data_IF_147354115954
#
_entry.id   IF_147354115954
#
_cell.length_a   1.000
_cell.length_b   1.000
_cell.length_c   1.000
_cell.angle_alpha   90.00
_cell.angle_beta   90.00
_cell.angle_gamma   90.00
#
_symmetry.space_group_name_H-M   'P 1'
#
loop_
_entity.id
_entity.type
_entity.pdbx_description
1 polymer ?
#
# COMPACT_ATOMS: atom_id res chain seq x y z
N UNK A 1 -7.23 6.58 -6.57
CA UNK A 1 -7.83 8.23 -7.41
C UNK A 1 -6.40 7.71 -9.42
N UNK A 2 -5.63 7.32 -9.40
CA UNK A 2 -4.95 7.61 -10.16
C UNK A 2 -5.32 6.69 -11.69
N UNK A 3 -6.36 5.38 -11.65
CA UNK A 3 -7.30 5.11 -12.46
C UNK A 3 -8.49 6.33 -13.16
N UNK A 4 -8.73 6.91 -12.11
CA UNK A 4 -9.97 7.84 -12.63
C UNK A 4 -9.21 8.70 -13.62
N UNK A 5 -8.26 9.38 -13.32
CA UNK A 5 -7.65 10.03 -13.76
C UNK A 5 -6.64 9.89 -15.28
N UNK A 6 -5.89 8.76 -15.07
CA UNK A 6 -5.48 8.13 -16.08
C UNK A 6 -6.66 8.06 -17.31
N UNK A 7 -7.92 6.95 -16.95
CA UNK A 7 -9.62 7.09 -17.81
C UNK A 7 -10.23 8.81 -18.26
N UNK A 8 -9.58 9.17 -17.32
CA UNK A 8 -10.11 10.87 -17.13
C UNK A 8 -11.89 10.86 -17.36
N UNK A 9 -12.53 10.26 -16.66
CA UNK A 9 -13.32 9.93 -15.75
C UNK A 9 -13.89 11.38 -14.60
N UNK A 10 -14.80 11.94 -14.88
CA UNK A 10 -15.12 12.58 -13.85
C UNK A 10 -15.71 11.52 -12.45
N UNK A 11 -15.74 12.53 -11.38
CA UNK A 11 -15.94 11.74 -9.65
C UNK A 11 -15.59 12.88 -9.08
N UNK A 12 -16.61 12.58 -7.98
CA UNK A 12 -16.85 13.62 -6.68
C UNK A 12 -16.12 12.65 -5.72
N UNK A 13 -14.90 13.27 -5.12
CA UNK A 13 -14.16 12.93 -3.84
C UNK A 13 -14.59 13.26 -2.75
N UNK A 14 -14.88 12.80 -1.94
CA UNK A 14 -15.21 12.79 -0.59
C UNK A 14 -13.69 12.80 0.32
N UNK A 15 -12.97 13.87 0.89
CA UNK A 15 -11.46 13.58 2.02
C UNK A 15 -12.47 13.87 3.17
N UNK A 16 -12.14 12.45 3.67
CA UNK A 16 -12.70 12.09 4.98
C UNK A 16 -11.39 11.91 6.37
N UNK A 17 -11.89 12.19 7.25
CA UNK A 17 -10.47 12.04 8.77
C UNK A 17 -11.00 11.14 9.34
N UNK A 18 -9.73 10.53 9.27
CA UNK A 18 -9.23 8.95 10.42
C UNK A 18 -9.80 9.70 11.93
N UNK A 19 -9.03 10.85 12.44
CA UNK A 19 -8.83 11.18 13.73
C UNK A 19 -10.75 11.72 14.31
N UNK A 20 -11.28 11.97 13.27
CA UNK A 20 -12.18 12.30 13.03
C UNK A 20 -13.19 11.13 13.37
N UNK A 21 -13.02 9.65 13.17
CA UNK A 21 -13.96 8.34 12.85
C UNK A 21 -14.83 8.36 11.60
N UNK A 22 -14.08 9.25 10.60
CA UNK A 22 -14.93 9.11 9.23
C UNK A 22 -15.29 8.02 8.97
N UNK A 23 -14.69 7.00 8.76
CA UNK A 23 -14.75 5.27 8.45
C UNK A 23 -15.46 4.57 9.19
N UNK A 24 -16.18 5.02 9.96
CA UNK A 24 -17.14 4.26 11.35
C UNK A 24 -18.44 4.81 11.01
N UNK A 25 -18.71 6.38 10.05
CA UNK A 25 -19.83 6.37 10.32
C UNK A 25 -20.91 5.50 9.50
N UNK A 26 -22.46 5.66 9.85
CA UNK A 26 -23.31 4.73 9.31
C UNK A 26 -23.29 4.95 7.67
N UNK A 27 -23.29 6.15 6.77
CA UNK A 27 -22.75 6.35 5.71
C UNK A 27 -22.10 5.69 5.20
N UNK A 28 -20.85 5.44 5.64
CA UNK A 28 -19.32 5.10 5.31
C UNK A 28 -19.70 3.16 5.35
N UNK A 29 -20.14 2.45 6.54
CA UNK A 29 -20.25 1.40 7.01
C UNK A 29 -21.34 1.11 5.94
N UNK A 30 -22.50 2.00 5.90
CA UNK A 30 -23.68 0.65 4.72
C UNK A 30 -22.91 0.37 3.18
N UNK A 31 -21.99 1.22 2.63
CA UNK A 31 -21.17 0.84 1.55
C UNK A 31 -19.62 0.09 1.68
N UNK A 32 -19.47 0.04 3.10
CA UNK A 32 -18.12 -1.02 3.40
C UNK A 32 -18.18 -0.88 4.66
N UNK A 33 -18.51 -2.17 5.36
CA UNK A 33 -18.82 -2.88 6.78
C UNK A 33 -17.92 -2.95 7.67
N UNK A 34 -16.36 -3.42 6.66
CA UNK A 34 -14.99 -3.03 7.22
C UNK A 34 -14.63 -1.80 7.86
N UNK A 35 -15.60 -0.52 7.58
CA UNK A 35 -15.37 0.85 7.88
C UNK A 35 -14.05 1.16 7.56
N UNK A 36 -13.32 1.52 6.22
CA UNK A 36 -12.50 1.36 6.01
C UNK A 36 -12.38 2.49 4.30
N UNK A 37 -11.15 2.97 4.31
CA UNK A 37 -11.22 3.89 2.64
C UNK A 37 -10.14 2.44 2.26
N UNK A 38 -10.32 2.37 0.56
CA UNK A 38 -11.11 3.57 0.12
C UNK A 38 -12.69 2.81 0.44
N UNK A 39 -13.41 3.72 -0.01
CA UNK A 39 -15.00 2.77 -0.27
C UNK A 39 -15.40 4.02 -1.49
N UNK A 40 -16.00 3.11 -2.32
CA UNK A 40 -16.45 3.44 -3.76
C UNK A 40 -17.76 2.93 -3.84
N UNK A 41 -18.13 3.82 -4.59
CA UNK A 41 -19.99 3.88 -5.67
C UNK A 41 -20.22 3.97 -6.94
N UNK A 42 -20.55 3.11 -7.53
CA UNK A 42 -20.49 3.54 -8.92
C UNK A 42 -22.08 3.22 -9.27
N UNK A 43 -23.02 4.14 -9.03
CA UNK A 43 -25.14 3.21 -9.09
C UNK A 43 -25.06 2.77 -7.71
N UNK A 44 -25.45 1.77 -8.04
CA UNK A 44 -26.06 0.89 -7.22
C UNK A 44 -24.57 -0.07 -6.67
N UNK A 45 -23.60 -0.07 -7.65
CA UNK A 45 -22.18 -1.09 -7.28
C UNK A 45 -21.44 -0.32 -6.06
N UNK A 46 -21.51 -1.34 -5.07
CA UNK A 46 -20.83 -0.90 -3.84
C UNK A 46 -19.31 -1.64 -4.25
N UNK A 47 -17.94 -1.45 -3.87
CA UNK A 47 -16.73 -2.02 -4.00
C UNK A 47 -15.84 -1.29 -2.85
N UNK A 48 -15.12 -2.12 -2.39
CA UNK A 48 -14.48 -1.66 -0.96
C UNK A 48 -12.90 -1.97 -1.24
N UNK A 49 -12.44 -2.70 -1.75
CA UNK A 49 -10.75 -3.24 -1.76
C UNK A 49 -10.49 -2.54 -3.12
N UNK A 50 -9.16 -1.91 -3.56
CA UNK A 50 -8.95 -1.24 -4.35
C UNK A 50 -8.24 -1.78 -5.12
N UNK A 51 -7.80 -2.68 -5.18
CA UNK A 51 -7.67 -3.68 -6.07
C UNK A 51 -8.44 -4.15 -7.22
N UNK A 52 -9.81 -4.32 -6.58
CA UNK A 52 -10.77 -4.51 -6.97
C UNK A 52 -12.01 -3.17 -7.57
N UNK A 53 -11.43 -2.46 -7.19
CA UNK A 53 -12.12 -0.64 -7.38
C UNK A 53 -11.04 -0.44 -8.84
N UNK A 54 -10.55 -0.75 -8.92
CA UNK A 54 -8.61 -0.78 -9.77
C UNK A 54 -8.72 -1.49 -11.60
N UNK A 55 -9.58 -2.33 -11.04
CA UNK A 55 -9.80 -3.21 -12.17
C UNK A 55 -11.40 -3.56 -12.64
N UNK A 56 -12.27 -2.93 -11.67
CA UNK A 56 -13.57 -2.82 -12.14
C UNK A 56 -13.43 -1.34 -13.02
N UNK A 57 -12.80 -0.08 -13.10
CA UNK A 57 -12.53 0.61 -13.11
C UNK A 57 -11.83 0.19 -14.92
N UNK A 58 -10.96 -0.53 -14.79
CA UNK A 58 -10.26 -1.00 -16.17
C UNK A 58 -11.18 -1.66 -16.99
N UNK A 59 -12.03 -2.53 -16.33
CA UNK A 59 -12.07 -3.58 -17.22
C UNK A 59 -13.82 -2.49 -17.77
N UNK A 60 -14.72 -2.02 -17.02
CA UNK A 60 -15.73 -1.40 -17.12
C UNK A 60 -15.72 0.38 -18.54
N UNK A 61 -14.54 0.48 -18.65
CA UNK A 61 -14.21 1.69 -19.02
C UNK A 61 -12.51 1.44 -19.97
N UNK A 62 -12.81 0.11 -20.26
CA UNK A 62 -11.50 -0.25 -21.29
C UNK A 62 -11.20 0.40 -22.15
N UNK A 63 -12.13 0.97 -23.03
CA UNK A 63 -12.39 2.02 -24.07
C UNK A 63 -12.27 3.46 -24.18
N UNK A 64 -11.98 3.84 -22.91
CA UNK A 64 -11.82 5.35 -22.71
C UNK A 64 -10.40 5.54 -22.00
N UNK A 65 -9.61 6.69 -22.16
CA UNK A 65 -8.41 7.33 -21.34
C UNK A 65 -7.51 5.94 -21.74
N UNK A 66 -6.29 5.70 -20.96
CA UNK A 66 -5.12 4.81 -20.99
C UNK A 66 -5.46 3.53 -20.86
N UNK A 67 -5.30 2.70 -21.57
CA UNK A 67 -5.06 1.25 -21.06
C UNK A 67 -4.21 0.67 -20.20
N UNK A 68 -4.86 0.20 -19.28
CA UNK A 68 -4.14 0.12 -17.79
C UNK A 68 -3.75 -1.56 -17.51
N UNK A 69 -4.28 -2.64 -18.75
CA UNK A 69 -4.18 -3.63 -18.90
C UNK A 69 -4.19 -4.15 -20.28
N UNK A 70 -2.71 -4.92 -20.28
CA UNK A 70 -2.46 -5.16 -21.42
C UNK A 70 -3.17 -6.37 -22.33
N UNK A 71 -3.52 -6.38 -23.43
CA UNK A 71 -4.25 -7.28 -24.33
C UNK A 71 -3.51 -8.60 -24.26
N UNK A 72 -2.01 -8.31 -24.14
CA UNK A 72 -1.14 -10.06 -24.55
C UNK A 72 -1.87 -10.44 -23.21
N UNK A 73 -1.80 -11.69 -22.88
CA UNK A 73 -2.04 -12.75 -21.73
C UNK A 73 -0.46 -12.54 -20.80
N UNK A 74 0.77 -13.01 -21.78
CA UNK A 74 1.77 -13.14 -21.00
C UNK A 74 2.07 -11.98 -20.16
N UNK A 75 2.03 -11.02 -20.95
CA UNK A 75 2.22 -9.09 -20.65
C UNK A 75 1.19 -8.92 -19.53
N UNK A 76 0.13 -9.22 -19.24
CA UNK A 76 -1.10 -9.39 -18.23
C UNK A 76 -0.53 -9.87 -17.37
N UNK A 77 -0.11 -11.25 -17.38
CA UNK A 77 0.24 -12.70 -15.71
C UNK A 77 1.30 -11.45 -15.34
N UNK A 78 2.56 -11.14 -16.12
CA UNK A 78 3.51 -10.51 -15.15
C UNK A 78 2.84 -9.02 -14.57
N UNK A 79 1.74 -7.92 -15.37
CA UNK A 79 1.16 -6.88 -14.81
C UNK A 79 0.64 -7.40 -13.09
N UNK A 80 -0.06 -8.66 -13.78
CA UNK A 80 -0.69 -9.12 -12.18
C UNK A 80 0.35 -9.59 -11.04
N UNK A 81 1.47 -10.08 -11.57
CA UNK A 81 2.07 -10.70 -10.69
C UNK A 81 3.11 -9.53 -10.27
N UNK A 82 3.41 -7.96 -10.92
CA UNK A 82 3.83 -6.79 -9.72
C UNK A 82 2.97 -6.55 -8.88
N UNK A 83 1.68 -6.27 -9.59
CA UNK A 83 0.18 -5.52 -8.87
C UNK A 83 0.29 -6.48 -7.36
N UNK A 84 0.38 -7.46 -6.99
CA UNK A 84 0.11 -8.16 -5.99
C UNK A 84 1.24 -8.79 -5.03
N UNK A 85 2.77 -8.21 -5.72
CA UNK A 85 3.97 -8.63 -4.65
C UNK A 85 4.04 -7.28 -4.27
N UNK A 86 2.99 -6.30 -5.14
CA UNK A 86 3.38 -4.83 -3.85
C UNK A 86 3.07 -4.88 -3.14
N UNK A 87 1.61 -5.82 -2.17
CA UNK A 87 2.17 -6.63 -0.90
C UNK A 87 2.49 -6.39 -0.02
N UNK A 88 3.76 -7.58 -1.00
CA UNK A 88 5.13 -7.90 -0.09
C UNK A 88 5.57 -6.66 0.63
N UNK A 89 6.20 -5.97 -0.36
CA UNK A 89 6.54 -4.34 0.16
C UNK A 89 5.90 -3.78 1.06
N UNK A 90 4.68 -3.86 1.21
CA UNK A 90 3.79 -3.06 1.85
C UNK A 90 4.01 -3.80 2.90
N UNK A 91 3.65 -5.06 3.50
CA UNK A 91 4.04 -5.50 4.04
C UNK A 91 5.49 -5.29 5.23
N UNK A 92 6.39 -5.57 4.43
CA UNK A 92 7.60 -5.39 4.84
C UNK A 92 7.94 -3.83 5.07
N UNK A 93 7.71 -3.24 5.11
CA UNK A 93 7.59 -1.74 4.96
C UNK A 93 6.60 -1.60 6.06
N UNK A 94 5.37 -2.24 6.56
CA UNK A 94 4.58 -1.68 7.95
C UNK A 94 5.24 -2.45 8.62
N UNK A 95 5.82 -3.95 8.49
CA UNK A 95 6.23 -4.37 9.99
C UNK A 95 7.69 -3.64 10.06
N UNK A 96 8.44 -3.15 9.67
CA UNK A 96 9.15 -1.90 9.80
C UNK A 96 9.59 -0.87 10.86
N UNK A 97 8.37 -0.37 9.96
CA UNK A 97 7.96 1.23 10.60
C UNK A 97 6.72 1.08 11.71
N UNK A 98 5.88 0.01 11.27
CA UNK A 98 4.70 0.39 12.49
C UNK A 98 5.48 -0.24 13.56
N UNK A 99 5.91 -1.62 13.87
CA UNK A 99 6.36 -1.93 14.76
C UNK A 99 7.76 -0.59 15.59
N UNK A 100 8.16 0.36 14.76
CA UNK A 100 8.99 1.44 15.50
C UNK A 100 8.50 2.33 16.13
N UNK A 101 6.67 2.52 15.50
CA UNK A 101 5.93 3.72 15.51
C UNK A 101 4.69 3.45 17.05
N UNK A 102 5.08 2.14 16.86
CA UNK A 102 3.22 1.53 17.78
C UNK A 102 4.08 0.78 19.12
N UNK A 103 5.44 -0.21 18.89
CA UNK A 103 6.18 -0.39 19.80
C UNK A 103 6.55 0.91 20.68
N UNK A 104 6.80 0.99 22.28
CA UNK A 104 7.29 1.46 22.76
C UNK A 104 8.81 1.45 22.91
N UNK A 105 9.67 2.56 22.93
CA UNK A 105 11.30 1.93 22.40
C UNK A 105 11.86 1.21 23.54
N UNK A 106 11.48 1.56 25.36
CA UNK A 106 11.19 0.83 26.13
C UNK A 106 11.37 -0.80 25.44
N UNK A 107 10.50 -0.76 24.78
CA UNK A 107 9.87 -2.66 24.54
C UNK A 107 10.21 -3.13 23.72
N UNK A 108 11.12 -2.18 22.74
CA UNK A 108 11.22 -2.87 21.36
C UNK A 108 12.30 -4.02 21.20
N UNK A 109 12.54 -4.73 20.89
CA UNK A 109 13.53 -6.02 20.70
C UNK A 109 14.42 -5.72 19.62
N UNK A 110 15.85 -5.10 19.93
CA UNK A 110 16.97 -4.64 18.72
C UNK A 110 17.03 -6.16 17.44
N UNK A 111 16.99 -6.96 17.94
CA UNK A 111 16.47 -8.32 17.71
C UNK A 111 15.73 -8.51 16.20
N UNK A 112 14.48 -8.15 16.42
CA UNK A 112 13.28 -8.32 15.79
C UNK A 112 13.36 -6.63 15.06
N UNK A 113 13.73 -5.81 15.27
CA UNK A 113 13.71 -4.34 14.61
C UNK A 113 14.57 -4.66 13.28
N UNK A 114 16.20 -5.03 13.65
CA UNK A 114 17.61 -5.40 12.80
C UNK A 114 16.82 -6.36 11.17
N UNK A 115 15.83 -7.61 12.11
CA UNK A 115 15.33 -8.27 10.60
C UNK A 115 14.41 -7.45 9.92
N UNK A 116 13.17 -7.15 10.60
CA UNK A 116 12.39 -5.89 10.16
C UNK A 116 13.18 -5.65 9.07
N UNK A 117 14.23 -4.50 9.54
CA UNK A 117 14.73 -3.59 8.41
C UNK A 117 15.53 -4.33 7.15
N UNK A 118 16.87 -5.29 7.85
CA UNK A 118 16.84 -6.58 6.63
C UNK A 118 16.11 -6.76 5.76
N UNK A 119 14.63 -7.13 6.02
CA UNK A 119 13.43 -7.62 5.24
C UNK A 119 13.25 -6.78 4.01
N UNK A 120 13.09 -5.43 4.86
CA UNK A 120 12.72 -4.14 4.20
C UNK A 120 13.79 -3.90 3.04
N UNK A 121 15.16 -4.13 3.23
CA UNK A 121 16.08 -3.67 2.74
C UNK A 121 16.29 -4.85 1.61
N UNK A 122 16.19 -6.13 1.89
CA UNK A 122 16.38 -6.64 0.74
C UNK A 122 15.27 -7.27 -0.22
N UNK A 123 13.86 -6.30 0.06
CA UNK A 123 12.58 -6.16 -0.54
C UNK A 123 12.89 -4.87 -1.20
N UNK A 124 13.18 -3.81 -1.01
CA UNK A 124 13.57 -2.57 -2.14
C UNK A 124 14.55 -2.94 -2.92
N UNK A 125 15.89 -3.54 -2.32
CA UNK A 125 16.68 -4.30 -3.90
C UNK A 125 16.15 -4.79 -4.34
N UNK A 126 15.06 -6.14 -4.21
CA UNK A 126 14.53 -6.47 -5.38
C UNK A 126 13.41 -5.56 -6.19
N UNK A 127 12.82 -4.91 -5.64
CA UNK A 127 12.28 -4.01 -6.86
C UNK A 127 13.19 -2.77 -7.72
N UNK A 128 14.20 -2.66 -6.90
CA UNK A 128 15.34 -1.90 -7.68
C UNK A 128 15.91 -2.41 -8.94
N UNK A 129 15.96 -3.87 -8.73
CA UNK A 129 16.48 -4.89 -9.63
C UNK A 129 15.40 -5.23 -10.68
N UNK A 130 14.18 -5.39 -10.11
CA UNK A 130 13.29 -5.64 -11.20
C UNK A 130 12.95 -4.27 -12.26
N UNK A 131 13.45 -2.99 -11.93
CA UNK A 131 12.96 -2.08 -12.76
C UNK A 131 14.45 -1.87 -13.79
N UNK A 132 15.94 -1.90 -13.13
CA UNK A 132 17.21 -2.62 -14.09
C UNK A 132 16.92 -3.80 -15.27
N UNK A 133 16.66 -4.88 -15.07
CA UNK A 133 16.23 -5.78 -15.38
C UNK A 133 15.04 -5.90 -16.65
N UNK A 134 13.76 -5.04 -16.21
CA UNK A 134 12.84 -4.79 -17.10
C UNK A 134 13.09 -4.51 -18.34
N UNK A 135 12.16 -4.76 -19.41
CA UNK A 135 12.48 -4.70 -20.69
C UNK A 135 11.46 -2.81 -21.36
N UNK A 136 10.93 -2.34 -20.22
CA UNK A 136 11.02 -0.94 -20.02
C UNK A 136 11.35 0.00 -18.88
N UNK A 137 10.15 1.40 -19.21
CA UNK A 137 10.29 2.24 -17.96
C UNK A 137 9.52 1.46 -16.43
N UNK A 138 8.66 0.96 -16.88
CA UNK A 138 7.51 0.08 -16.08
C UNK A 138 7.72 -0.58 -15.20
N UNK A 139 6.70 -0.95 -13.91
CA UNK A 139 6.95 -2.50 -13.23
C UNK A 139 6.73 -3.55 -13.96
N UNK A 140 5.96 -3.77 -14.89
CA UNK A 140 5.43 -4.77 -15.59
C UNK A 140 6.13 -4.49 -17.11
N UNK A 141 7.15 -3.86 -17.69
CA UNK A 141 7.52 -3.57 -18.84
C UNK A 141 7.49 -2.17 -19.88
N UNK A 142 6.72 -2.37 -20.71
CA UNK A 142 6.90 -1.40 -21.98
C UNK A 142 5.80 -0.69 -21.41
N UNK A 143 4.71 -0.64 -21.05
CA UNK A 143 3.91 0.64 -20.90
C UNK A 143 2.81 0.39 -19.40
N UNK A 144 2.38 1.61 -19.12
CA UNK A 144 1.72 1.83 -17.95
C UNK A 144 0.86 1.14 -17.81
N UNK A 145 0.71 0.26 -16.45
CA UNK A 145 -0.36 -0.42 -16.07
C UNK A 145 -1.14 -0.26 -14.57
N UNK A 146 -1.81 -1.25 -14.69
CA UNK A 146 -2.62 -1.63 -13.27
C UNK A 146 -1.44 -2.11 -12.00
N UNK A 147 -0.44 -2.30 -12.56
CA UNK A 147 0.80 -2.96 -12.05
C UNK A 147 1.61 -1.48 -10.78
N UNK A 148 2.02 -0.43 -11.96
CA UNK A 148 2.59 0.56 -11.39
C UNK A 148 1.46 1.70 -10.87
N UNK A 149 -0.04 1.49 -11.22
CA UNK A 149 -0.93 2.36 -10.43
C UNK A 149 -1.06 2.01 -8.65
N UNK A 150 -0.94 0.67 -9.10
CA UNK A 150 -0.74 -0.25 -7.38
C UNK A 150 0.46 0.10 -6.59
N UNK A 151 1.67 -0.05 -7.27
CA UNK A 151 2.16 -0.27 -6.38
C UNK A 151 3.19 1.20 -5.85
N UNK A 152 2.95 2.37 -7.02
CA UNK A 152 3.55 3.40 -6.85
C UNK A 152 3.63 4.34 -5.84
N UNK A 153 1.60 3.96 -5.03
CA UNK A 153 1.21 4.62 -4.29
C UNK A 153 2.28 4.24 -2.46
N UNK A 154 2.47 3.16 -2.89
CA UNK A 154 3.45 2.68 -1.91
C UNK A 154 5.14 3.12 -1.88
N UNK A 155 5.25 2.93 -3.18
CA UNK A 155 6.96 3.62 -3.14
C UNK A 155 7.03 5.13 -2.95
N UNK A 156 6.29 5.75 -3.25
CA UNK A 156 6.07 7.35 -2.69
C UNK A 156 5.77 7.69 -1.63
N UNK A 157 5.37 6.57 -0.54
CA UNK A 157 5.13 6.34 0.65
C UNK A 157 6.62 6.20 1.11
N UNK A 158 7.46 5.26 0.90
CA UNK A 158 8.71 4.23 1.06
C UNK A 158 9.66 5.68 0.75
N UNK A 159 9.57 6.42 -0.30
CA UNK A 159 10.75 7.69 -0.12
C UNK A 159 10.26 8.78 0.57
N UNK A 160 8.82 9.34 0.68
CA UNK A 160 8.23 10.15 2.10
C UNK A 160 8.91 9.46 3.44
N UNK A 161 8.93 8.24 3.57
CA UNK A 161 9.30 7.72 4.89
C UNK A 161 11.10 7.41 4.65
N UNK A 162 11.75 8.57 3.58
CA UNK A 162 13.54 8.47 3.46
C UNK A 162 13.50 7.17 2.96
N UNK A 163 13.45 6.51 2.26
CA UNK A 163 14.00 5.17 1.34
C UNK A 163 15.38 5.64 0.72
N UNK A 164 16.73 5.53 0.47
CA UNK A 164 17.53 6.32 0.34
C UNK A 164 17.64 5.80 -1.44
N UNK A 165 17.60 7.74 -1.87
CA UNK A 165 17.61 7.81 -3.10
C UNK A 165 18.86 7.34 -3.86
N UNK A 166 20.17 7.26 -3.30
CA UNK A 166 21.53 7.15 -3.88
C UNK A 166 21.83 5.65 -3.53
N UNK A 167 21.21 5.01 -2.66
CA UNK A 167 21.19 3.54 -3.05
C UNK A 167 20.28 2.86 -3.78
N UNK A 168 19.36 3.02 -4.31
CA UNK A 168 17.87 2.50 -4.80
C UNK A 168 17.79 3.29 -5.94
N UNK A 169 18.71 3.90 -7.01
CA UNK A 169 18.79 4.47 -8.25
C UNK A 169 18.19 4.65 -9.27
N UNK A 170 17.38 3.01 -9.28
CA UNK A 170 15.91 2.82 -10.48
C UNK A 170 14.89 3.44 -9.71
N UNK A 171 14.79 3.42 -8.79
CA UNK A 171 13.71 3.30 -7.88
C UNK A 171 13.51 4.90 -8.19
N UNK A 172 14.12 5.49 -7.12
CA UNK A 172 14.43 7.18 -7.94
C UNK A 172 13.95 7.71 -8.80
N UNK A 173 14.79 6.85 -10.12
CA UNK A 173 14.66 7.42 -11.58
C UNK A 173 12.58 7.04 -11.70
N UNK A 174 12.53 6.08 -11.48
CA UNK A 174 11.20 5.46 -11.47
C UNK A 174 9.62 5.83 -10.61
N UNK A 175 10.38 6.69 -9.47
CA UNK A 175 9.25 7.40 -8.77
C UNK A 175 9.49 9.03 -9.21
N UNK A 176 10.51 9.38 -9.70
CA UNK A 176 10.27 10.73 -10.39
C UNK A 176 9.98 10.52 -11.74
N UNK A 177 9.99 9.84 -12.51
CA UNK A 177 9.11 9.70 -13.56
C UNK A 177 7.58 9.52 -14.03
N UNK A 178 7.15 8.75 -12.48
CA UNK A 178 5.91 8.97 -12.11
C UNK A 178 5.77 9.75 -11.73
N UNK A 179 6.49 10.73 -11.00
CA UNK A 179 5.63 11.83 -9.56
C UNK A 179 5.21 12.82 -11.14
N UNK A 180 6.34 12.50 -12.04
CA UNK A 180 5.59 14.13 -13.23
C UNK A 180 4.59 13.32 -13.88
N UNK A 181 3.75 12.41 -13.78
CA UNK A 181 2.83 11.92 -14.52
C UNK A 181 1.52 12.95 -14.47
N UNK A 182 0.93 13.62 -14.92
CA UNK A 182 -0.28 14.63 -14.85
C UNK A 182 -1.64 13.82 -14.31
N UNK A 183 -2.03 12.74 -13.98
CA UNK A 183 -2.61 11.52 -13.36
C UNK A 183 -2.25 12.03 -11.80
N UNK A 184 -0.90 11.25 -11.50
CA UNK A 184 -0.31 10.84 -10.52
C UNK A 184 -0.38 12.91 -9.87
N UNK A 185 0.27 13.47 -10.09
CA UNK A 185 0.17 15.17 -9.42
C UNK A 185 -1.27 15.79 -9.30
N UNK A 186 -2.45 15.60 -9.85
CA UNK A 186 -3.49 15.64 -9.94
C UNK A 186 -3.89 14.71 -8.55
N UNK A 187 -3.16 13.69 -8.53
CA UNK A 187 -3.91 12.37 -7.21
C UNK A 187 -3.22 12.41 -5.90
N UNK A 188 -2.29 13.44 -5.99
CA UNK A 188 -1.09 13.71 -5.15
C UNK A 188 -1.66 14.10 -3.76
N UNK A 189 -1.45 13.42 -2.82
CA UNK A 189 -2.34 13.53 -1.43
C UNK A 189 -1.95 14.81 -0.90
N UNK A 190 -3.18 15.47 -0.60
CA UNK A 190 -2.98 17.31 -0.27
C UNK A 190 -2.46 17.46 1.17
N UNK A 191 -2.18 16.83 1.91
CA UNK A 191 -1.27 17.12 2.78
C UNK A 191 -0.02 17.04 2.60
N UNK A 192 0.45 16.05 1.57
CA UNK A 192 1.79 16.39 1.22
C UNK A 192 2.37 17.14 0.98
N UNK A 193 2.19 18.17 0.28
CA UNK A 193 2.51 19.27 -0.48
C UNK A 193 3.36 20.61 1.08
N UNK A 194 2.47 20.22 1.79
CA UNK A 194 2.86 21.22 3.25
C UNK A 194 3.44 20.63 3.89
N UNK A 195 3.73 19.09 3.77
CA UNK A 195 4.44 18.72 5.28
C UNK A 195 6.21 17.78 4.70
N UNK A 196 6.93 18.27 5.83
CA UNK A 196 8.35 17.95 5.38
C UNK A 196 8.01 15.97 5.27
N UNK A 197 9.28 15.68 4.73
CA UNK A 197 9.39 14.04 4.71
C UNK A 197 9.37 13.89 6.15
N UNK A 198 10.02 12.43 7.11
CA UNK A 198 9.92 11.83 7.69
C UNK A 198 11.50 11.28 7.40
N UNK A 199 12.21 11.06 8.41
CA UNK A 199 13.59 10.29 8.43
C UNK A 199 13.70 8.89 8.34
N UNK A 200 14.35 8.27 7.37
CA UNK A 200 14.77 6.88 6.58
C UNK A 200 14.02 6.05 7.89
N UNK A 201 13.45 4.94 7.77
CA UNK A 201 12.93 3.95 8.51
C UNK A 201 13.54 2.89 8.35
N UNK A 202 14.78 3.09 7.42
CA UNK A 202 15.22 1.96 6.13
C UNK A 202 16.63 1.71 6.58
N UNK A 203 17.43 3.03 6.46
CA UNK A 203 18.78 3.12 6.57
C UNK A 203 18.71 3.55 7.82
N UNK A 204 19.97 3.24 8.43
CA UNK A 204 19.92 4.10 9.95
C UNK A 204 20.59 5.29 10.08
N UNK A 205 20.48 6.27 11.10
CA UNK A 205 20.63 7.34 11.36
C UNK A 205 21.80 8.11 10.76
N UNK A 206 22.05 7.73 9.31
CA UNK A 206 23.42 8.70 8.84
C UNK A 206 23.02 9.35 7.63
N UNK A 207 22.29 9.68 6.75
CA UNK A 207 22.32 9.84 5.55
C UNK A 207 21.17 11.35 5.14
N UNK A 208 22.20 12.47 5.70
CA UNK A 208 21.62 14.12 5.14
C UNK A 208 21.88 14.04 3.27
N UNK A 209 20.50 14.17 2.94
CA UNK A 209 20.83 15.05 1.97
C UNK A 209 19.55 15.43 1.19
N UNK A 210 19.52 16.96 1.04
CA UNK A 210 18.41 17.57 0.21
C UNK A 210 16.99 17.68 0.81
N UNK A 211 16.89 18.95 1.12
CA UNK A 211 15.68 19.16 1.11
C UNK A 211 15.47 20.01 0.26
N UNK A 212 14.22 19.88 -0.87
CA UNK A 212 14.43 20.43 -2.20
C UNK A 212 12.74 20.91 -2.30
N UNK A 213 12.58 22.17 -2.06
CA UNK A 213 11.32 22.98 -1.68
C UNK A 213 11.92 23.69 -2.61
N UNK A 214 10.76 23.90 -4.09
CA UNK A 214 10.95 25.14 -5.13
C UNK A 214 9.84 24.94 -6.13
N UNK A 215 8.59 25.50 -5.70
CA UNK A 215 7.59 25.91 -6.44
C UNK A 215 7.29 26.87 -7.15
N UNK A 216 7.20 26.12 -8.88
CA UNK A 216 6.52 27.35 -9.84
C UNK A 216 5.58 26.97 -10.24
N UNK A 217 4.67 27.84 -9.99
CA UNK A 217 3.24 28.24 -10.41
C UNK A 217 3.49 28.77 -11.97
N UNK A 218 2.31 28.66 -12.88
CA UNK A 218 1.97 29.27 -13.83
C UNK A 218 0.55 29.23 -13.85
N UNK A 219 -0.24 30.84 -13.62
CA UNK A 219 -1.36 31.40 -14.23
C UNK A 219 -2.30 30.49 -14.83
N UNK A 220 -3.67 30.91 -14.03
CA UNK A 220 -5.04 30.43 -14.17
C UNK A 220 -5.64 31.68 -15.49
N UNK A 221 -5.81 31.32 -16.67
CA UNK A 221 -6.68 32.23 -17.66
C UNK A 221 -8.01 30.90 -18.06
N UNK A 222 -8.92 31.22 -17.95
CA UNK A 222 -10.36 30.61 -18.16
C UNK A 222 -10.24 29.60 -19.18
N UNK A 223 -11.75 28.29 -19.31
CA UNK A 223 -12.76 28.38 -20.58
C UNK A 223 -13.68 27.17 -19.97
N UNK A 224 -14.55 28.18 -19.89
CA UNK A 224 -15.88 27.46 -20.03
C UNK A 224 -16.51 26.34 -20.87
N UNK A 225 -17.01 25.34 -20.30
CA UNK A 225 -18.22 24.18 -21.07
C UNK A 225 -18.57 23.21 -20.23
N UNK A 226 -20.02 23.04 -20.38
CA UNK A 226 -20.64 22.04 -20.59
C UNK A 226 -20.84 21.00 -19.59
N UNK A 227 -22.06 20.74 -19.31
CA UNK A 227 -22.47 19.02 -18.01
C UNK A 227 -22.22 18.07 -19.62
N UNK A 228 -22.09 17.23 -19.04
CA UNK A 228 -22.60 15.49 -18.88
C UNK A 228 -22.43 14.85 -17.70
N UNK A 229 -23.23 14.40 -17.29
CA UNK A 229 -23.56 13.77 -16.08
C UNK A 229 -23.07 12.30 -16.03
N UNK A 230 -22.35 11.83 -15.05
CA UNK A 230 -22.15 10.47 -14.44
C UNK A 230 -21.48 10.50 -13.51
N UNK A 231 -22.73 10.59 -12.25
CA UNK A 231 -21.89 10.92 -10.73
C UNK A 231 -21.41 9.65 -10.21
N UNK A 232 -20.04 9.83 -10.06
CA UNK A 232 -19.25 8.97 -9.44
C UNK A 232 -18.62 9.09 -7.82
N UNK A 233 -18.83 8.84 -7.05
CA UNK A 233 -18.34 9.15 -5.55
C UNK A 233 -17.60 8.16 -4.54
N UNK A 234 -15.99 8.55 -4.18
CA UNK A 234 -15.40 8.44 -4.01
C UNK A 234 -14.81 8.90 -2.66
N UNK A 235 -14.47 8.05 -1.50
CA UNK A 235 -14.69 8.71 -0.38
C UNK A 235 -12.36 8.41 0.23
N UNK A 236 -12.18 9.27 0.61
CA UNK A 236 -10.13 9.19 0.65
C UNK A 236 -10.69 9.55 1.83
N UNK A 237 -9.19 9.21 2.55
CA UNK A 237 -9.03 9.56 3.67
C UNK A 237 -7.98 10.94 3.77
N UNK A 238 -8.02 12.02 4.99
CA UNK A 238 -7.15 13.23 4.87
C UNK A 238 -6.08 12.01 5.81
N UNK A 239 -4.52 12.51 5.49
CA UNK A 239 -3.55 11.78 6.18
C UNK A 239 -2.61 12.67 6.87
N UNK A 240 -2.73 12.98 8.20
CA UNK A 240 -1.97 13.30 8.67
C UNK A 240 -0.43 11.99 9.11
N UNK A 241 0.53 11.91 8.90
CA UNK A 241 1.63 10.49 8.99
C UNK A 241 0.82 9.43 10.00
N UNK A 242 -0.20 10.05 10.92
CA UNK A 242 -0.50 9.41 11.66
C UNK A 242 -1.85 8.11 11.37
N UNK A 243 -2.36 8.29 10.33
CA UNK A 243 -3.51 7.73 10.19
C UNK A 243 -3.68 6.76 8.75
N UNK A 244 -2.78 6.37 7.63
CA UNK A 244 -2.68 5.43 6.98
C UNK A 244 -3.40 4.32 7.87
N UNK A 245 -3.47 4.24 8.82
CA UNK A 245 -3.07 2.82 9.83
C UNK A 245 -4.39 2.27 9.59
N UNK A 246 -5.77 2.50 9.52
CA UNK A 246 -6.73 2.06 9.48
C UNK A 246 -7.24 1.06 8.00
N UNK A 247 -7.08 1.83 7.25
CA UNK A 247 -6.91 1.09 5.87
C UNK A 247 -6.36 -0.29 5.46
N UNK A 248 -5.24 -0.28 6.34
CA UNK A 248 -4.63 -1.36 6.30
C UNK A 248 -5.08 -2.74 7.36
N UNK A 249 -5.49 -2.03 8.89
CA UNK A 249 -5.96 -3.02 9.86
C UNK A 249 -6.56 -4.07 9.49
N UNK A 250 -7.41 -3.93 8.39
CA UNK A 250 -8.67 -5.30 8.12
C UNK A 250 -7.13 -6.31 7.35
N UNK A 251 -5.55 -6.37 7.45
CA UNK A 251 -5.40 -7.33 6.97
C UNK A 251 -4.27 -7.71 8.23
N UNK A 252 -4.16 -7.34 9.40
CA UNK A 252 -3.19 -7.84 10.88
C UNK A 252 -4.18 -7.21 11.79
N UNK A 253 -5.58 -7.12 11.71
CA UNK A 253 -6.36 -7.50 13.27
C UNK A 253 -6.98 -8.63 12.61
N UNK A 254 -6.96 -9.60 11.56
CA UNK A 254 -7.39 -11.02 11.94
C UNK A 254 -6.57 -11.44 12.56
N UNK A 255 -5.40 -11.18 12.49
CA UNK A 255 -4.06 -12.38 13.02
C UNK A 255 -3.74 -11.96 14.49
N UNK A 256 -4.12 -10.67 15.16
CA UNK A 256 -4.27 -10.66 16.24
C UNK A 256 -5.13 -11.12 17.34
N UNK A 257 -6.61 -10.66 17.10
CA UNK A 257 -7.76 -11.69 17.05
C UNK A 257 -7.67 -13.04 16.98
N UNK A 258 -7.37 -13.48 16.51
CA UNK A 258 -6.86 -14.95 16.68
C UNK A 258 -5.77 -15.85 17.21
N UNK A 259 -4.60 -14.86 17.77
CA UNK A 259 -4.00 -15.06 18.49
C UNK A 259 -4.30 -15.22 19.69
N UNK A 260 -5.18 -14.01 20.17
CA UNK A 260 -5.33 -13.65 21.30
C UNK A 260 -6.78 -14.76 21.85
N UNK A 261 -7.70 -15.13 20.67
CA UNK A 261 -8.31 -16.12 21.41
C UNK A 261 -7.97 -17.46 21.40
N UNK A 262 -6.89 -17.40 20.52
CA UNK A 262 -6.37 -19.11 20.86
C UNK A 262 -5.19 -19.22 21.80
N UNK A 263 -5.15 -17.73 22.90
CA UNK A 263 -3.71 -18.05 23.96
C UNK A 263 -4.89 -18.00 25.06
N UNK A 264 -6.29 -17.69 24.81
CA UNK A 264 -7.09 -17.56 26.21
C UNK A 264 -8.39 -18.80 26.04
N UNK A 265 -8.39 -19.08 24.66
CA UNK A 265 -8.86 -20.76 24.94
C UNK A 265 -7.63 -21.60 25.39
N UNK A 266 -6.53 -21.61 24.92
CA UNK A 266 -5.40 -22.66 25.62
C UNK A 266 -5.24 -22.10 27.26
N UNK A 267 -5.25 -21.06 27.93
CA UNK A 267 -5.30 -20.52 28.90
C UNK A 267 -6.62 -21.13 29.58
N UNK A 268 -7.72 -20.84 29.06
CA UNK A 268 -9.06 -21.19 29.83
C UNK A 268 -9.12 -23.05 29.81
N UNK A 269 -8.23 -23.41 29.77
CA UNK A 269 -7.99 -25.16 29.17
C UNK A 269 -6.94 -25.39 29.70
N UNK A 270 -5.83 -24.57 30.12
CA UNK A 270 -4.72 -24.93 31.22
C UNK A 270 -5.15 -24.90 32.69
N UNK A 271 -6.25 -24.08 33.27
CA UNK A 271 -6.06 -24.75 34.72
C UNK A 271 -6.99 -25.63 34.92
N UNK A 272 -7.39 -26.58 34.02
CA UNK A 272 -8.16 -27.94 34.40
C UNK A 272 -7.33 -29.00 34.01
N UNK A 273 -5.95 -29.11 34.24
CA UNK A 273 -5.25 -30.46 34.62
C UNK A 273 -3.88 -30.34 35.31
N UNK A 274 -3.51 -30.86 36.43
CA UNK A 274 -2.74 -30.76 37.15
C UNK A 274 -1.50 -31.73 37.01
N UNK A 275 -0.06 -31.01 36.82
CA UNK A 275 0.78 -31.97 36.92
C UNK A 275 1.31 -32.50 35.82
N UNK A 276 2.43 -32.75 35.09
CA UNK A 276 4.11 -33.05 34.76
C UNK A 276 4.97 -32.82 35.21
N UNK A 277 6.13 -32.85 35.03
CA UNK A 277 7.33 -32.77 35.69
C UNK A 277 8.37 -32.22 34.22
N UNK A 278 9.66 -31.81 34.26
CA UNK A 278 10.28 -31.53 33.91
C UNK A 278 11.31 -32.56 32.77
N UNK A 279 11.65 -32.68 31.37
CA UNK A 279 12.80 -32.94 31.12
C UNK A 279 12.94 -32.28 29.45
N UNK A 280 14.07 -32.44 29.32
CA UNK A 280 15.36 -31.14 28.51
C UNK A 280 14.60 -31.96 26.73
N UNK A 281 14.18 -30.99 25.92
CA UNK A 281 14.57 -31.40 24.81
C UNK A 281 15.23 -30.52 23.67
N UNK A 282 16.64 -30.68 23.58
CA UNK A 282 17.99 -30.18 22.66
C UNK A 282 17.09 -29.34 21.26
N UNK A 283 17.34 -27.80 21.46
CA UNK A 283 17.32 -27.55 19.68
C UNK A 283 18.61 -28.18 18.86
N UNK A 284 18.20 -28.68 17.06
CA UNK A 284 18.65 -28.86 16.54
C UNK A 284 18.39 -28.02 15.10
N UNK A 285 19.59 -27.85 14.41
CA UNK A 285 19.11 -26.68 13.27
C UNK A 285 18.73 -27.51 11.96
N UNK A 286 17.94 -27.01 11.50
CA UNK A 286 17.01 -27.69 9.95
C UNK A 286 15.93 -28.28 10.17
N UNK A 287 14.50 -27.68 10.59
CA UNK A 287 13.12 -28.11 10.42
C UNK A 287 12.79 -27.63 9.19
N UNK A 288 12.91 -28.67 8.09
CA UNK A 288 12.18 -27.99 6.93
C UNK A 288 10.29 -29.05 6.76
N UNK A 289 10.01 -28.68 5.90
CA UNK A 289 8.37 -29.20 5.37
C UNK A 289 7.49 -29.54 6.42
N UNK A 290 5.97 -29.77 5.23
CA UNK A 290 5.81 -30.24 4.30
C UNK A 290 5.31 -29.21 3.47
N UNK A 291 5.65 -29.60 1.58
CA UNK A 291 4.48 -29.34 0.91
C UNK A 291 3.62 -30.61 1.09
N UNK A 292 2.05 -30.11 1.06
CA UNK A 292 1.41 -30.92 0.64
C UNK A 292 0.14 -30.53 -0.17
N UNK A 293 -0.17 -31.35 -1.46
CA UNK A 293 -0.80 -30.99 -2.71
C UNK A 293 -2.89 -31.08 -2.20
N UNK A 294 -3.55 -30.19 -2.96
CA UNK A 294 -4.80 -30.82 -3.19
C UNK A 294 -5.82 -29.56 -2.76
N UNK A 295 -5.78 -28.82 -3.93
CA UNK A 295 -7.00 -29.11 -5.26
C UNK A 295 -8.66 -28.55 -4.71
N UNK A 296 -9.33 -27.25 -5.34
CA UNK A 296 -10.55 -27.34 -6.21
C UNK A 296 -10.99 -26.12 -6.64
N UNK A 297 -11.09 -26.17 -7.94
CA UNK A 297 -11.47 -25.03 -8.55
C UNK A 297 -11.38 -23.38 -8.48
#
# INVERSE_FOLDING_TARGET
MIVLEEKGLQYHSHLKSFENQDHKKPEILEINPRGQFPTFRHGNIKINESYAICEYLEDRFSGQGTPLKPKDIGERALMMQRMHEGNTLMSKFADAAFYTWRVPEAERNEATLKRHKEALTTEATLWNEYLKKGDGPFLAGKSFSLADVIVFPVLAFLFRMGLCEEKYKNLAEYYDHLKARPSIQKSWPPTWKDTPGSPSVVDGAHSSSSQRAEVVKPDCSGVTECQVNSEFNIITGKTSIGELFTTLDGFYLGFEEAFTRRTEYEGKHSKAKGHVTHSQLMFGPYGGLPVLLGQCF
#
